data_IF_130087260039
#
_entry.id   IF_130087260039
#
_cell.length_a   1.000
_cell.length_b   1.000
_cell.length_c   1.000
_cell.angle_alpha   90.00
_cell.angle_beta   90.00
_cell.angle_gamma   90.00
#
_symmetry.space_group_name_H-M   'P 1'
#
loop_
_entity.id
_entity.type
_entity.pdbx_description
1 polymer ?
#
# COMPACT_ATOMS: atom_id res chain seq x y z
N UNK A 1 -11.62 63.09 -111.11
CA UNK A 1 -12.12 63.34 -109.77
C UNK A 1 -11.89 64.62 -109.18
N UNK A 2 -12.45 65.83 -109.48
CA UNK A 2 -11.50 66.62 -109.82
C UNK A 2 -11.30 67.80 -107.89
N UNK A 3 -10.09 67.79 -107.68
CA UNK A 3 -10.07 68.30 -106.05
C UNK A 3 -10.44 69.74 -106.43
N UNK A 4 -11.43 70.11 -105.30
CA UNK A 4 -11.89 71.58 -105.29
C UNK A 4 -10.80 72.12 -105.25
N UNK A 5 -11.04 73.69 -106.23
CA UNK A 5 -9.67 74.52 -106.87
C UNK A 5 -8.87 74.71 -105.39
N UNK A 6 -9.44 75.48 -104.38
CA UNK A 6 -8.87 75.80 -103.04
C UNK A 6 -7.89 74.89 -102.15
N UNK A 7 -8.29 73.34 -102.58
CA UNK A 7 -7.61 72.11 -102.23
C UNK A 7 -6.34 71.64 -103.14
N UNK A 8 -6.50 71.80 -104.15
CA UNK A 8 -5.57 71.53 -105.18
C UNK A 8 -4.49 73.19 -105.05
N UNK A 9 -4.69 74.16 -105.36
CA UNK A 9 -3.81 75.58 -104.95
C UNK A 9 -2.89 75.17 -103.27
N UNK A 10 -3.60 74.96 -102.29
CA UNK A 10 -3.39 74.30 -101.04
C UNK A 10 -2.05 73.01 -101.26
N UNK A 11 -2.39 72.07 -102.28
CA UNK A 11 -1.38 70.90 -102.78
C UNK A 11 -0.18 71.24 -103.19
N UNK A 12 -0.73 72.26 -104.19
CA UNK A 12 0.29 73.38 -104.68
C UNK A 12 1.50 73.57 -104.04
N UNK A 13 0.88 74.88 -103.40
CA UNK A 13 1.72 75.32 -102.61
C UNK A 13 2.23 74.54 -101.64
N UNK A 14 1.87 74.00 -101.27
CA UNK A 14 1.95 72.74 -100.23
C UNK A 14 3.54 72.25 -101.07
N UNK A 15 3.50 71.41 -102.23
CA UNK A 15 4.92 71.04 -102.88
C UNK A 15 5.99 72.17 -102.89
N UNK A 16 5.42 73.43 -103.09
CA UNK A 16 6.08 74.38 -103.91
C UNK A 16 7.20 74.81 -102.57
N UNK A 17 6.51 74.51 -101.23
CA UNK A 17 6.61 75.36 -100.27
C UNK A 17 8.20 73.90 -99.51
N UNK A 18 8.15 72.81 -99.69
CA UNK A 18 8.64 71.95 -99.53
C UNK A 18 9.88 71.87 -100.51
N UNK A 19 9.89 71.99 -102.02
CA UNK A 19 11.26 72.33 -102.76
C UNK A 19 11.90 73.92 -102.24
N UNK A 20 11.23 74.04 -101.75
CA UNK A 20 11.80 75.91 -101.26
C UNK A 20 11.91 77.45 -102.49
N UNK A 21 10.46 76.67 -103.06
CA UNK A 21 9.99 77.50 -103.86
C UNK A 21 9.35 78.83 -103.03
N UNK A 22 9.29 80.08 -103.89
CA UNK A 22 8.05 81.22 -103.08
C UNK A 22 6.50 80.50 -103.42
N UNK A 23 6.29 80.81 -101.80
CA UNK A 23 4.35 80.61 -101.71
C UNK A 23 3.45 81.79 -101.37
N UNK A 24 2.30 81.37 -101.94
CA UNK A 24 1.09 82.46 -101.69
C UNK A 24 1.45 82.74 -99.93
N UNK A 25 0.79 83.79 -99.60
CA UNK A 25 0.68 84.56 -98.14
C UNK A 25 -0.85 83.38 -97.59
N UNK A 26 -1.85 83.25 -98.86
CA UNK A 26 -2.72 82.42 -98.47
C UNK A 26 -2.65 81.07 -97.70
N UNK A 27 -1.52 80.17 -98.48
CA UNK A 27 -0.97 78.88 -98.38
C UNK A 27 -0.53 79.30 -96.89
N UNK A 28 0.31 80.18 -96.51
CA UNK A 28 1.43 79.94 -94.81
C UNK A 28 0.25 80.42 -94.10
N UNK A 29 -1.28 81.23 -93.85
CA UNK A 29 -1.73 81.24 -93.40
C UNK A 29 -2.66 80.19 -92.61
N UNK A 30 -3.20 79.47 -93.46
CA UNK A 30 -3.82 78.00 -93.51
C UNK A 30 -3.19 77.14 -93.38
N UNK A 31 -1.72 77.21 -93.29
CA UNK A 31 -0.84 76.23 -92.62
C UNK A 31 -1.11 76.51 -91.23
N UNK A 32 -0.80 78.08 -91.17
CA UNK A 32 -0.54 78.52 -89.62
C UNK A 32 -1.83 78.13 -88.73
N UNK A 33 -2.96 78.10 -89.12
CA UNK A 33 -4.19 78.00 -88.56
C UNK A 33 -4.29 76.50 -88.27
N UNK A 34 -4.01 75.42 -89.26
CA UNK A 34 -4.03 74.09 -89.22
C UNK A 34 -3.25 73.60 -88.07
N UNK A 35 -2.31 74.10 -87.80
CA UNK A 35 -1.23 74.04 -86.79
C UNK A 35 -1.76 74.35 -85.56
N UNK A 36 -2.50 75.56 -85.42
CA UNK A 36 -2.79 76.04 -84.10
C UNK A 36 -4.08 75.41 -83.89
N UNK A 37 -4.99 74.85 -84.62
CA UNK A 37 -6.21 74.48 -84.00
C UNK A 37 -5.62 72.41 -83.81
N UNK A 38 -4.82 72.20 -84.00
CA UNK A 38 -4.37 70.85 -83.92
C UNK A 38 -3.80 70.89 -82.92
N UNK A 39 -2.59 71.88 -82.71
CA UNK A 39 -2.15 72.21 -81.16
C UNK A 39 -3.06 72.59 -79.95
N UNK A 40 -3.95 73.49 -80.34
CA UNK A 40 -5.18 73.48 -79.44
C UNK A 40 -5.87 72.26 -78.99
N UNK A 41 -6.61 71.11 -79.74
CA UNK A 41 -6.94 69.96 -79.96
C UNK A 41 -5.58 69.09 -79.01
N UNK A 42 -4.31 68.91 -79.38
CA UNK A 42 -3.69 68.21 -78.60
C UNK A 42 -3.02 68.75 -77.01
N UNK A 43 -3.47 69.94 -76.81
CA UNK A 43 -3.26 70.34 -75.50
C UNK A 43 -4.89 70.30 -75.04
N UNK A 44 -6.53 70.40 -75.20
CA UNK A 44 -7.32 69.82 -74.62
C UNK A 44 -7.24 68.39 -74.58
N UNK A 45 -6.83 67.56 -75.65
CA UNK A 45 -6.39 65.94 -74.96
C UNK A 45 -5.95 65.65 -74.17
N UNK A 46 -4.27 66.25 -73.87
CA UNK A 46 -3.71 66.26 -73.01
C UNK A 46 -4.30 67.08 -71.75
N UNK A 47 -5.13 67.65 -71.25
CA UNK A 47 -5.54 68.01 -70.23
C UNK A 47 -6.69 66.97 -69.64
N UNK A 48 -7.02 66.65 -70.79
CA UNK A 48 -8.61 65.85 -70.49
C UNK A 48 -7.51 64.12 -70.00
N UNK A 49 -6.87 64.04 -70.23
CA UNK A 49 -6.06 62.66 -70.15
C UNK A 49 -5.43 63.11 -68.70
N UNK A 50 -5.00 64.00 -68.33
CA UNK A 50 -4.13 64.77 -66.91
C UNK A 50 -5.10 64.55 -65.84
N UNK A 51 -6.58 64.98 -66.24
CA UNK A 51 -7.72 65.12 -64.89
C UNK A 51 -7.98 64.04 -64.83
N UNK A 52 -8.50 62.94 -65.73
CA UNK A 52 -8.54 61.37 -65.45
C UNK A 52 -7.64 60.67 -65.06
N UNK A 53 -6.27 61.35 -65.21
CA UNK A 53 -4.91 60.02 -64.76
C UNK A 53 -5.57 60.43 -63.08
N UNK A 54 -5.56 61.83 -62.58
CA UNK A 54 -5.63 62.24 -61.07
C UNK A 54 -6.96 61.68 -60.30
N UNK A 55 -8.11 61.30 -61.79
CA UNK A 55 -9.57 60.87 -60.53
C UNK A 55 -9.08 59.22 -60.56
N UNK A 56 -8.24 58.64 -60.94
CA UNK A 56 -7.86 57.34 -61.25
C UNK A 56 -6.62 56.97 -60.39
N UNK A 57 -5.87 58.16 -59.66
CA UNK A 57 -4.89 58.28 -58.55
C UNK A 57 -5.81 58.16 -57.58
N UNK A 58 -6.85 58.93 -57.21
CA UNK A 58 -7.20 59.36 -56.18
C UNK A 58 -8.25 58.08 -55.91
N UNK A 59 -8.67 57.28 -56.60
CA UNK A 59 -9.48 55.94 -56.92
C UNK A 59 -8.82 54.90 -56.32
N UNK A 60 -7.38 54.76 -57.10
CA UNK A 60 -6.40 54.14 -56.43
C UNK A 60 -6.05 54.58 -54.95
N UNK A 61 -6.17 55.87 -54.31
CA UNK A 61 -5.58 55.97 -52.64
C UNK A 61 -7.26 55.58 -51.94
N UNK A 62 -8.15 55.68 -52.79
CA UNK A 62 -9.03 55.63 -51.94
C UNK A 62 -9.41 53.96 -51.56
N UNK A 63 -9.38 52.93 -52.46
CA UNK A 63 -9.21 51.87 -52.30
C UNK A 63 -7.99 51.22 -51.61
N UNK A 64 -6.86 51.83 -51.67
CA UNK A 64 -5.86 51.25 -50.51
C UNK A 64 -6.09 51.88 -49.04
N UNK A 65 -6.48 52.78 -49.28
CA UNK A 65 -6.95 53.34 -47.62
C UNK A 65 -7.57 52.17 -47.07
N UNK A 66 -9.22 51.87 -48.00
CA UNK A 66 -10.35 50.91 -47.68
C UNK A 66 -9.82 49.56 -47.37
N UNK A 67 -8.90 49.11 -48.17
CA UNK A 67 -8.02 47.68 -48.10
C UNK A 67 -7.10 47.75 -47.00
N UNK A 68 -6.78 48.76 -46.31
CA UNK A 68 -6.06 48.63 -45.12
C UNK A 68 -6.33 48.37 -43.79
N UNK A 69 -7.81 49.14 -44.13
CA UNK A 69 -8.59 49.43 -42.78
C UNK A 69 -9.10 47.89 -42.50
N UNK A 70 -9.89 47.74 -43.69
CA UNK A 70 -10.37 46.11 -43.73
C UNK A 70 -9.21 45.00 -43.33
N UNK A 71 -8.03 45.35 -43.72
CA UNK A 71 -6.83 44.00 -43.51
C UNK A 71 -6.74 44.20 -41.83
N UNK A 72 -6.52 45.43 -40.95
CA UNK A 72 -6.62 45.88 -39.75
C UNK A 72 -7.30 45.55 -39.36
N UNK A 73 -8.78 45.28 -39.31
CA UNK A 73 -10.29 44.82 -38.99
C UNK A 73 -10.12 43.39 -38.57
N UNK A 74 -9.72 42.74 -40.32
CA UNK A 74 -9.47 41.31 -39.81
C UNK A 74 -8.81 40.90 -39.08
N UNK A 75 -7.41 41.24 -38.60
CA UNK A 75 -6.33 40.76 -38.14
C UNK A 75 -6.92 41.25 -36.61
N UNK A 76 -7.42 41.96 -36.31
CA UNK A 76 -7.86 42.06 -34.72
C UNK A 76 -8.82 40.97 -34.30
N UNK A 77 -10.16 40.59 -35.57
CA UNK A 77 -11.05 39.68 -36.02
C UNK A 77 -10.70 38.30 -35.19
N UNK A 78 -8.95 38.11 -35.86
CA UNK A 78 -8.76 36.61 -35.70
C UNK A 78 -8.03 36.88 -34.73
N UNK A 79 -7.47 37.64 -33.83
CA UNK A 79 -6.59 37.78 -32.72
C UNK A 79 -7.43 37.49 -31.43
N UNK A 80 -8.90 38.38 -31.81
CA UNK A 80 -9.96 38.01 -30.65
C UNK A 80 -11.03 36.50 -30.75
N UNK A 81 -11.00 36.37 -32.10
CA UNK A 81 -11.44 34.49 -32.24
C UNK A 81 -9.94 33.50 -31.55
N UNK A 82 -8.81 33.70 -31.93
CA UNK A 82 -7.42 32.94 -31.28
C UNK A 82 -8.00 33.19 -29.69
N UNK A 83 -8.22 34.35 -29.50
CA UNK A 83 -8.35 34.57 -27.63
C UNK A 83 -9.67 33.95 -26.95
N UNK A 84 -10.95 34.19 -27.51
CA UNK A 84 -11.62 33.30 -27.26
C UNK A 84 -11.77 31.90 -27.62
N UNK A 85 -11.21 31.30 -28.36
CA UNK A 85 -11.09 29.62 -28.47
C UNK A 85 -9.64 28.97 -27.46
N UNK A 86 -8.67 29.93 -26.98
CA UNK A 86 -7.97 29.59 -26.03
C UNK A 86 -8.78 29.57 -24.49
N UNK A 87 -9.68 30.79 -24.29
CA UNK A 87 -10.72 30.71 -23.11
C UNK A 87 -11.93 29.80 -23.21
N UNK A 88 -12.44 29.00 -24.51
CA UNK A 88 -13.37 27.77 -24.42
C UNK A 88 -12.46 26.56 -24.55
N UNK A 89 -10.77 26.17 -24.96
CA UNK A 89 -10.16 25.29 -24.21
C UNK A 89 -9.90 25.70 -22.93
N UNK A 90 -9.68 26.48 -22.25
CA UNK A 90 -9.63 26.30 -20.60
C UNK A 90 -11.13 26.12 -19.66
N UNK A 91 -11.97 26.81 -20.88
CA UNK A 91 -12.96 26.58 -19.72
C UNK A 91 -13.28 24.91 -19.83
N UNK A 92 -13.29 23.97 -21.00
CA UNK A 92 -13.52 22.68 -20.97
C UNK A 92 -12.52 21.67 -20.50
N UNK A 93 -11.02 22.34 -20.46
CA UNK A 93 -10.18 21.70 -19.73
C UNK A 93 -10.95 21.62 -17.91
N UNK A 94 -11.10 22.78 -17.20
CA UNK A 94 -11.88 23.12 -15.85
C UNK A 94 -13.45 22.03 -15.67
N UNK A 95 -14.17 22.43 -17.01
CA UNK A 95 -15.41 21.65 -16.68
C UNK A 95 -15.18 19.94 -16.58
N UNK A 96 -14.16 19.67 -17.58
CA UNK A 96 -13.74 18.00 -17.63
C UNK A 96 -12.85 17.97 -16.18
N UNK A 97 -12.21 18.75 -15.47
CA UNK A 97 -12.03 18.93 -13.80
C UNK A 97 -13.12 18.48 -12.70
N UNK A 98 -14.04 19.40 -13.29
CA UNK A 98 -14.80 19.33 -12.22
C UNK A 98 -15.89 17.82 -12.13
N UNK A 99 -15.72 17.70 -13.81
CA UNK A 99 -17.23 16.43 -14.17
C UNK A 99 -16.34 15.06 -13.25
N UNK A 100 -14.89 15.14 -13.54
CA UNK A 100 -14.01 13.68 -12.67
C UNK A 100 -14.20 13.93 -10.97
N UNK A 101 -14.42 14.88 -10.75
CA UNK A 101 -14.31 15.15 -9.31
C UNK A 101 -16.17 14.78 -8.41
N UNK A 102 -16.65 15.49 -9.66
CA UNK A 102 -18.35 14.90 -8.99
C UNK A 102 -18.69 13.60 -9.04
N UNK A 103 -17.91 13.04 -10.24
CA UNK A 103 -17.85 11.34 -10.28
C UNK A 103 -16.77 10.72 -9.07
N UNK A 104 -16.04 11.22 -8.45
CA UNK A 104 -15.69 10.83 -7.46
C UNK A 104 -16.27 10.70 -6.24
N UNK A 105 -16.88 11.98 -6.03
CA UNK A 105 -18.42 12.10 -4.76
C UNK A 105 -19.47 11.03 -4.77
N UNK A 106 -20.00 11.06 -6.15
CA UNK A 106 -20.51 9.40 -6.59
C UNK A 106 -20.27 8.45 -6.22
N UNK A 107 -19.02 7.84 -6.28
CA UNK A 107 -18.65 7.00 -5.94
C UNK A 107 -18.30 6.70 -4.72
N UNK A 108 -17.91 7.99 -3.86
CA UNK A 108 -17.52 8.02 -2.34
C UNK A 108 -19.24 8.09 -1.50
N UNK A 109 -20.16 8.71 -2.12
CA UNK A 109 -21.34 8.61 -1.43
C UNK A 109 -21.78 6.98 -1.11
N UNK A 110 -21.60 6.55 -2.54
CA UNK A 110 -21.84 4.72 -2.96
C UNK A 110 -21.24 3.68 -1.72
N UNK A 111 -20.27 4.32 -2.03
CA UNK A 111 -19.15 3.38 -0.43
C UNK A 111 -19.10 3.57 0.78
N UNK A 112 -19.72 4.49 1.29
CA UNK A 112 -20.66 4.96 2.35
C UNK A 112 -21.69 4.15 2.66
N UNK A 113 -22.72 4.64 1.56
CA UNK A 113 -24.29 4.00 1.96
C UNK A 113 -23.76 2.40 2.01
N UNK A 114 -22.49 1.46 1.30
CA UNK A 114 -22.57 0.23 1.25
C UNK A 114 -21.92 0.09 2.69
N UNK A 115 -21.31 0.32 3.07
CA UNK A 115 -20.01 0.27 4.71
C UNK A 115 -21.47 0.78 5.44
N UNK A 116 -22.18 1.29 5.47
CA UNK A 116 -23.73 1.90 6.07
C UNK A 116 -24.52 -0.25 6.34
N UNK A 117 -24.73 -0.34 5.41
CA UNK A 117 -25.47 -1.35 4.95
C UNK A 117 -24.63 -3.21 5.61
N UNK A 118 -23.28 -2.90 5.55
CA UNK A 118 -22.45 -4.19 5.90
C UNK A 118 -22.57 -3.39 7.72
N UNK A 119 -22.57 -2.23 8.35
CA UNK A 119 -22.40 -2.12 9.41
C UNK A 119 -23.85 -2.28 10.10
N UNK A 120 -24.89 -2.07 9.46
CA UNK A 120 -25.97 -2.52 10.02
C UNK A 120 -26.75 -3.48 9.86
N UNK A 121 -26.50 -4.84 8.90
CA UNK A 121 -26.01 -6.26 8.68
C UNK A 121 -25.34 -6.51 10.21
N UNK A 122 -24.11 -6.10 10.29
CA UNK A 122 -23.19 -6.91 11.28
C UNK A 122 -24.03 -6.52 12.95
N UNK A 123 -24.58 -5.49 13.05
CA UNK A 123 -25.13 -5.04 14.13
C UNK A 123 -26.59 -5.92 14.37
N UNK A 124 -27.28 -6.31 13.58
CA UNK A 124 -28.41 -7.43 13.53
C UNK A 124 -27.51 -8.64 13.67
N UNK A 125 -26.71 -9.03 12.82
CA UNK A 125 -26.26 -10.33 13.45
C UNK A 125 -25.27 -10.37 14.65
N UNK A 126 -25.61 -9.07 15.50
CA UNK A 126 -24.62 -9.64 16.78
C UNK A 126 -26.00 -9.39 17.91
N UNK A 127 -26.93 -8.51 17.43
CA UNK A 127 -28.16 -8.40 18.53
C UNK A 127 -28.41 -9.93 18.62
N UNK A 128 -29.06 -10.67 17.17
CA UNK A 128 -29.29 -11.93 17.40
C UNK A 128 -28.75 -12.96 18.08
N UNK A 129 -27.11 -13.05 17.87
CA UNK A 129 -26.33 -14.08 18.78
C UNK A 129 -26.22 -13.49 20.22
N UNK A 130 -26.53 -12.45 20.86
CA UNK A 130 -26.86 -11.75 22.02
C UNK A 130 -27.91 -12.05 22.36
N UNK A 131 -29.30 -12.27 21.84
CA UNK A 131 -30.86 -13.28 22.03
C UNK A 131 -30.08 -14.39 22.33
N UNK A 132 -29.54 -15.08 21.52
CA UNK A 132 -29.29 -16.62 21.77
C UNK A 132 -28.92 -16.60 22.88
N UNK A 133 -27.41 -16.01 22.81
CA UNK A 133 -27.21 -16.85 24.09
C UNK A 133 -27.27 -15.73 25.58
N UNK A 134 -28.14 -15.14 25.31
CA UNK A 134 -29.33 -14.46 26.83
C UNK A 134 -30.65 -16.01 26.75
N UNK A 135 -30.86 -16.64 26.12
CA UNK A 135 -31.94 -17.58 26.02
C UNK A 135 -31.23 -19.22 26.55
N UNK A 136 -30.02 -19.15 26.17
CA UNK A 136 -29.00 -20.37 26.57
C UNK A 136 -28.64 -20.09 28.30
N UNK A 137 -28.19 -18.84 28.41
CA UNK A 137 -27.72 -18.54 29.93
C UNK A 137 -29.23 -18.28 31.05
N UNK A 138 -30.64 -18.27 29.87
CA UNK A 138 -31.73 -18.54 30.70
C UNK A 138 -31.96 -19.84 31.18
N UNK A 139 -31.74 -21.05 30.08
CA UNK A 139 -31.63 -22.17 30.36
C UNK A 139 -30.77 -22.65 31.38
N UNK A 140 -29.21 -22.61 31.13
CA UNK A 140 -28.20 -22.93 32.12
C UNK A 140 -28.88 -22.57 33.45
N UNK A 141 -29.21 -21.34 33.73
CA UNK A 141 -29.44 -20.70 34.89
C UNK A 141 -31.25 -21.47 35.68
N UNK A 142 -32.15 -21.84 34.80
CA UNK A 142 -33.05 -22.94 35.71
C UNK A 142 -32.03 -24.43 35.98
N UNK A 143 -31.52 -25.10 34.90
CA UNK A 143 -30.89 -26.25 35.22
C UNK A 143 -29.96 -26.02 36.68
N UNK A 144 -29.00 -24.96 36.60
CA UNK A 144 -28.49 -24.92 38.13
C UNK A 144 -29.23 -24.48 39.33
N UNK A 145 -30.65 -23.69 39.10
CA UNK A 145 -31.16 -24.14 40.29
C UNK A 145 -31.61 -25.32 40.52
N UNK A 146 -32.53 -26.12 39.01
CA UNK A 146 -32.73 -27.50 39.48
C UNK A 146 -31.79 -28.27 40.23
N UNK A 147 -30.51 -28.49 39.81
CA UNK A 147 -29.26 -29.14 40.85
C UNK A 147 -29.42 -29.10 42.08
N UNK A 148 -29.04 -27.34 42.36
CA UNK A 148 -28.73 -26.83 43.80
C UNK A 148 -30.17 -27.42 44.49
N UNK A 149 -31.29 -27.33 44.02
CA UNK A 149 -32.78 -27.94 44.87
C UNK A 149 -32.69 -28.86 45.50
N UNK A 150 -31.79 -29.94 44.12
CA UNK A 150 -32.05 -31.12 44.19
C UNK A 150 -30.82 -31.57 44.90
N UNK A 151 -29.57 -31.06 45.70
CA UNK A 151 -28.65 -31.10 46.24
C UNK A 151 -29.07 -30.55 47.80
N UNK A 152 -29.57 -29.78 47.93
CA UNK A 152 -30.24 -29.25 49.19
C UNK A 152 -31.06 -30.53 49.88
N UNK A 153 -31.40 -31.11 49.13
CA UNK A 153 -32.67 -31.63 49.80
C UNK A 153 -31.80 -33.46 50.16
N UNK A 154 -30.95 -33.59 49.30
CA UNK A 154 -30.21 -35.07 49.44
C UNK A 154 -29.23 -34.62 51.06
N UNK A 155 -28.86 -33.10 51.42
CA UNK A 155 -27.89 -32.77 52.13
C UNK A 155 -28.86 -33.08 53.74
N UNK A 156 -30.35 -32.66 53.30
CA UNK A 156 -30.83 -32.77 54.53
C UNK A 156 -31.05 -34.64 54.74
N UNK A 157 -30.80 -35.43 54.18
CA UNK A 157 -31.21 -36.79 54.65
C UNK A 157 -29.89 -37.40 55.09
N UNK A 158 -28.91 -36.83 54.56
CA UNK A 158 -27.13 -37.23 55.10
C UNK A 158 -26.50 -37.61 56.51
N UNK A 159 -27.69 -36.88 57.26
CA UNK A 159 -27.48 -36.90 58.79
C UNK A 159 -26.82 -38.06 59.52
N UNK A 160 -26.92 -38.92 58.73
CA UNK A 160 -26.49 -40.51 59.08
C UNK A 160 -25.11 -41.45 58.75
N UNK A 161 -24.62 -40.41 58.04
CA UNK A 161 -23.37 -40.95 57.28
C UNK A 161 -22.08 -40.95 58.24
N UNK A 162 -21.89 -40.37 58.96
CA UNK A 162 -20.47 -39.83 59.55
C UNK A 162 -20.29 -41.83 60.51
N UNK A 163 -21.08 -42.19 61.11
CA UNK A 163 -20.78 -43.39 61.64
C UNK A 163 -20.36 -44.90 60.65
N UNK A 164 -21.18 -44.64 60.21
CA UNK A 164 -21.21 -45.80 58.84
C UNK A 164 -19.47 -45.40 58.01
N UNK A 165 -19.07 -44.02 57.91
CA UNK A 165 -18.15 -43.90 57.13
C UNK A 165 -16.74 -44.66 58.16
N UNK A 166 -16.90 -44.05 59.20
CA UNK A 166 -15.82 -44.57 60.31
C UNK A 166 -15.54 -45.92 60.03
N UNK A 167 -16.64 -46.96 60.06
CA UNK A 167 -16.80 -48.33 60.20
C UNK A 167 -16.18 -48.81 59.10
N UNK A 168 -16.47 -48.04 57.84
CA UNK A 168 -16.31 -48.19 56.54
C UNK A 168 -14.91 -48.59 56.89
N UNK A 169 -13.83 -47.63 56.90
CA UNK A 169 -12.72 -46.54 56.94
C UNK A 169 -12.14 -47.96 57.68
N UNK A 170 -11.99 -48.69 58.94
CA UNK A 170 -11.20 -49.10 59.83
C UNK A 170 -11.21 -50.50 59.04
N UNK A 171 -12.53 -50.89 58.41
CA UNK A 171 -12.30 -52.08 57.46
C UNK A 171 -11.78 -52.04 56.58
N UNK A 172 -11.28 -50.94 55.19
CA UNK A 172 -10.43 -50.71 54.55
C UNK A 172 -8.81 -50.57 55.15
N UNK A 173 -9.06 -50.17 55.79
CA UNK A 173 -7.26 -50.20 56.52
C UNK A 173 -7.20 -51.27 57.32
N UNK A 174 -8.00 -51.80 57.66
CA UNK A 174 -8.00 -53.77 58.05
C UNK A 174 -7.48 -54.27 57.06
N UNK A 175 -8.01 -54.29 55.45
CA UNK A 175 -8.09 -55.41 54.37
C UNK A 175 -6.31 -54.96 54.22
N UNK A 176 -6.01 -53.37 53.65
CA UNK A 176 -5.57 -53.10 52.33
C UNK A 176 -3.82 -53.19 53.29
N UNK A 177 -3.54 -53.53 54.81
CA UNK A 177 -2.20 -53.20 55.12
C UNK A 177 -2.25 -54.24 56.13
N UNK A 178 -1.45 -54.81 55.75
CA UNK A 178 -0.36 -55.87 56.94
C UNK A 178 -0.05 -55.82 58.70
N UNK A 179 0.18 -56.97 59.55
CA UNK A 179 0.58 -56.30 60.67
C UNK A 179 1.99 -56.25 60.97
N UNK A 180 2.55 -56.81 60.13
CA UNK A 180 4.39 -56.59 60.18
C UNK A 180 4.65 -54.59 60.40
N UNK A 181 3.47 -53.93 59.74
CA UNK A 181 3.69 -52.41 60.00
C UNK A 181 3.84 -51.78 61.25
N UNK A 182 3.18 -52.09 62.66
CA UNK A 182 2.83 -51.49 63.62
C UNK A 182 4.22 -50.59 64.38
N UNK A 183 5.30 -51.78 64.04
CA UNK A 183 6.09 -51.01 64.91
C UNK A 183 7.22 -50.24 64.00
N UNK A 184 6.98 -49.73 62.67
CA UNK A 184 7.51 -48.74 61.97
C UNK A 184 6.37 -47.44 62.53
N UNK A 185 5.46 -47.63 62.60
CA UNK A 185 4.49 -46.54 63.10
C UNK A 185 5.23 -45.18 64.40
N UNK A 186 5.52 -46.67 65.53
CA UNK A 186 5.68 -45.75 66.51
C UNK A 186 7.71 -45.57 66.95
N UNK A 187 8.07 -46.25 66.22
CA UNK A 187 9.28 -45.94 65.85
C UNK A 187 9.79 -44.28 65.07
N UNK A 188 8.88 -44.04 64.63
CA UNK A 188 8.83 -42.50 63.63
C UNK A 188 8.49 -42.05 64.60
N UNK A 189 7.48 -41.61 65.53
CA UNK A 189 6.97 -41.19 66.52
C UNK A 189 8.09 -40.80 67.70
N UNK A 190 8.58 -41.56 67.86
CA UNK A 190 9.74 -41.99 68.86
C UNK A 190 11.28 -41.03 68.22
N UNK A 191 11.05 -40.86 66.82
CA UNK A 191 12.00 -40.46 65.88
C UNK A 191 12.39 -38.97 65.74
N UNK A 192 10.60 -38.39 66.05
CA UNK A 192 10.17 -37.08 65.92
C UNK A 192 9.32 -36.71 66.76
N UNK A 193 9.84 -37.21 68.27
CA UNK A 193 9.41 -36.75 68.87
C UNK A 193 9.90 -35.14 69.58
N UNK A 194 10.96 -34.54 68.81
CA UNK A 194 10.58 -33.16 69.01
C UNK A 194 9.42 -32.59 69.14
N UNK A 195 8.58 -32.70 68.20
CA UNK A 195 6.99 -32.54 67.63
C UNK A 195 6.03 -32.40 69.01
N UNK A 196 5.77 -31.77 69.45
CA UNK A 196 4.58 -32.16 70.99
C UNK A 196 3.36 -32.68 70.67
N UNK A 197 3.31 -32.69 69.13
CA UNK A 197 1.85 -33.68 68.57
C UNK A 197 2.39 -34.98 68.31
N UNK A 198 3.38 -35.36 68.05
CA UNK A 198 4.00 -36.55 67.76
C UNK A 198 4.63 -37.51 69.39
N UNK A 199 5.36 -36.49 70.12
CA UNK A 199 5.02 -36.79 71.75
C UNK A 199 3.61 -37.32 72.11
N UNK A 200 2.51 -36.73 72.01
CA UNK A 200 1.13 -36.90 72.26
C UNK A 200 0.86 -38.19 71.64
N UNK A 201 1.01 -38.13 70.72
CA UNK A 201 0.35 -39.69 69.55
C UNK A 201 1.40 -40.89 70.20
N UNK A 202 2.34 -40.59 70.76
CA UNK A 202 3.32 -41.60 71.49
C UNK A 202 3.00 -41.96 72.77
N UNK A 203 2.71 -41.04 73.41
CA UNK A 203 2.39 -41.56 74.87
C UNK A 203 0.36 -42.34 74.61
N UNK A 204 -0.34 -41.75 73.94
CA UNK A 204 -1.20 -42.39 73.59
C UNK A 204 -1.17 -43.98 72.80
N UNK A 205 -0.31 -44.13 72.40
CA UNK A 205 -0.08 -44.70 71.21
C UNK A 205 -0.65 -46.04 71.34
N UNK A 206 -1.13 -46.62 72.59
CA UNK A 206 -1.75 -47.85 73.01
C UNK A 206 -3.31 -47.34 73.25
N UNK A 207 -3.91 -46.12 73.12
CA UNK A 207 -5.35 -46.06 73.22
C UNK A 207 -5.53 -45.31 71.96
N UNK A 208 -4.56 -45.17 70.90
CA UNK A 208 -4.91 -45.27 69.43
C UNK A 208 -6.25 -46.19 68.56
N UNK A 209 -6.88 -45.81 67.92
CA UNK A 209 -7.87 -47.05 66.71
C UNK A 209 -6.36 -47.85 66.13
N UNK A 210 -6.64 -48.98 66.14
CA UNK A 210 -6.08 -49.58 64.67
C UNK A 210 -5.45 -49.34 63.74
N UNK A 211 -6.82 -48.15 62.84
CA UNK A 211 -6.53 -47.61 61.34
C UNK A 211 -5.72 -46.51 61.76
N UNK A 212 -5.31 -45.74 63.27
CA UNK A 212 -5.04 -44.44 63.47
C UNK A 212 -3.22 -44.68 63.39
N UNK A 213 -2.84 -45.94 64.29
CA UNK A 213 -1.66 -46.83 64.35
C UNK A 213 -1.27 -47.43 62.97
N UNK A 214 -2.11 -47.68 62.14
CA UNK A 214 -1.61 -48.12 60.63
C UNK A 214 -1.22 -47.39 59.68
N UNK A 215 -2.48 -45.90 59.93
CA UNK A 215 -1.70 -44.43 59.32
C UNK A 215 -0.55 -44.25 59.56
N UNK A 216 0.19 -44.00 60.53
CA UNK A 216 1.62 -43.34 61.67
C UNK A 216 2.19 -44.34 60.79
N UNK A 217 2.09 -45.86 60.69
CA UNK A 217 2.79 -46.60 59.85
C UNK A 217 3.00 -46.46 58.55
N UNK A 218 1.89 -45.66 57.96
CA UNK A 218 2.44 -45.86 56.30
C UNK A 218 3.26 -44.38 56.25
N UNK A 219 2.95 -43.16 57.36
CA UNK A 219 3.64 -42.03 57.27
C UNK A 219 4.92 -42.28 57.17
N UNK A 220 5.23 -43.30 58.02
CA UNK A 220 7.05 -43.65 58.42
C UNK A 220 7.22 -44.03 56.99
N UNK A 221 6.60 -45.16 56.33
CA UNK A 221 7.69 -46.00 54.70
C UNK A 221 7.36 -44.56 54.21
N UNK A 222 6.11 -43.99 53.79
CA UNK A 222 6.64 -42.91 53.48
C UNK A 222 7.12 -42.18 53.31
N UNK A 223 8.13 -41.61 54.19
CA UNK A 223 9.26 -41.05 54.45
C UNK A 223 9.98 -41.07 54.27
N UNK A 224 10.52 -42.73 54.96
CA UNK A 224 11.69 -43.11 54.06
C UNK A 224 11.64 -43.68 52.25
N UNK A 225 10.51 -43.88 51.93
CA UNK A 225 10.27 -43.80 50.49
C UNK A 225 10.60 -42.57 49.70
N UNK A 226 10.20 -41.34 50.40
CA UNK A 226 10.44 -39.94 50.15
C UNK A 226 12.35 -39.54 50.29
N UNK A 227 12.82 -40.47 50.71
CA UNK A 227 14.15 -39.63 51.17
C UNK A 227 14.74 -41.03 50.40
N UNK A 228 14.58 -42.32 49.57
CA UNK A 228 15.08 -43.20 48.73
C UNK A 228 14.60 -42.53 47.60
N UNK A 229 13.61 -41.98 47.43
CA UNK A 229 13.35 -41.67 45.64
C UNK A 229 14.07 -40.09 45.43
N UNK A 230 14.61 -39.22 46.56
CA UNK A 230 15.48 -38.30 46.25
C UNK A 230 16.73 -38.64 46.08
N UNK A 231 17.02 -39.80 47.21
CA UNK A 231 18.22 -40.52 46.60
C UNK A 231 18.74 -40.95 44.97
N UNK A 232 17.22 -41.74 44.84
CA UNK A 232 17.07 -42.02 43.38
C UNK A 232 17.27 -41.00 42.27
N UNK A 233 16.94 -39.66 42.55
CA UNK A 233 17.09 -38.82 41.87
C UNK A 233 18.08 -38.27 41.35
N UNK A 234 19.12 -37.89 42.80
CA UNK A 234 20.46 -37.48 42.80
C UNK A 234 21.47 -37.93 41.68
N UNK A 235 21.17 -39.75 42.27
CA UNK A 235 21.84 -40.68 41.31
C UNK A 235 21.51 -40.83 39.87
N UNK A 236 20.15 -40.60 39.78
CA UNK A 236 19.71 -40.58 38.23
C UNK A 236 20.05 -38.86 37.47
N UNK A 237 20.29 -38.10 38.24
CA UNK A 237 21.15 -36.35 37.92
C UNK A 237 22.44 -36.84 38.02
N UNK A 238 23.24 -37.85 38.30
CA UNK A 238 24.58 -37.83 37.95
C UNK A 238 24.91 -38.59 37.13
N UNK A 239 23.89 -39.91 36.87
CA UNK A 239 24.04 -40.77 35.24
C UNK A 239 23.70 -39.96 34.16
N UNK A 240 22.75 -38.74 34.48
CA UNK A 240 23.07 -37.92 33.04
C UNK A 240 23.81 -36.92 32.81
N UNK A 241 24.45 -36.42 33.78
CA UNK A 241 25.50 -35.60 33.98
C UNK A 241 26.90 -36.78 33.16
N UNK A 242 26.82 -37.80 34.08
CA UNK A 242 27.71 -38.57 33.23
C UNK A 242 27.85 -38.76 31.87
N UNK A 243 26.91 -39.57 31.61
CA UNK A 243 26.69 -39.65 30.01
C UNK A 243 26.89 -38.60 29.32
N UNK A 244 26.54 -37.62 29.46
CA UNK A 244 26.83 -36.10 28.94
C UNK A 244 28.29 -35.54 29.14
N UNK A 245 29.21 -35.92 29.61
CA UNK A 245 30.62 -36.35 29.86
C UNK A 245 31.19 -37.25 28.70
N UNK A 246 30.61 -38.35 28.83
CA UNK A 246 30.97 -39.34 28.16
C UNK A 246 30.57 -38.96 26.97
N UNK A 247 29.09 -38.50 26.44
CA UNK A 247 29.25 -38.06 24.98
C UNK A 247 29.78 -36.73 24.83
N UNK A 248 30.28 -36.11 25.18
CA UNK A 248 31.00 -34.99 24.88
C UNK A 248 32.79 -35.46 24.31
N UNK A 249 33.01 -36.67 25.27
CA UNK A 249 34.29 -37.15 25.06
C UNK A 249 34.25 -38.09 24.06
N UNK A 250 33.21 -38.56 23.53
CA UNK A 250 33.25 -39.34 22.19
C UNK A 250 33.06 -38.58 20.96
N UNK A 251 32.24 -37.71 21.03
CA UNK A 251 32.60 -36.62 20.16
C UNK A 251 33.98 -35.94 19.70
N UNK A 252 34.67 -35.88 20.94
CA UNK A 252 35.94 -35.53 20.39
C UNK A 252 36.98 -36.70 19.98
N UNK A 253 36.65 -37.80 20.38
CA UNK A 253 37.76 -39.29 19.95
C UNK A 253 36.68 -39.71 18.41
N UNK A 254 35.51 -39.33 18.31
CA UNK A 254 35.32 -39.16 16.99
C UNK A 254 35.72 -38.14 15.94
N UNK A 255 35.98 -36.75 16.23
CA UNK A 255 36.83 -36.15 15.20
C UNK A 255 38.16 -36.12 15.56
N UNK A 256 38.80 -36.71 16.45
CA UNK A 256 40.13 -37.84 16.41
C UNK A 256 40.31 -38.97 15.55
N UNK A 257 39.45 -40.00 15.63
CA UNK A 257 39.31 -40.76 14.47
C UNK A 257 39.15 -40.08 13.02
N UNK A 258 38.18 -38.83 12.58
CA UNK A 258 38.13 -38.85 11.58
C UNK A 258 39.36 -37.77 11.51
N UNK A 259 40.00 -37.09 12.13
CA UNK A 259 41.29 -36.40 11.68
C UNK A 259 42.38 -37.41 11.09
N UNK A 260 42.49 -39.01 12.20
CA UNK A 260 43.45 -39.86 12.10
C UNK A 260 43.00 -40.65 10.74
N UNK A 261 42.03 -40.87 10.81
CA UNK A 261 41.58 -41.49 9.42
C UNK A 261 41.61 -40.76 8.23
N UNK A 262 42.11 -39.18 8.30
CA UNK A 262 42.35 -38.06 6.83
C UNK A 262 43.70 -38.69 7.30
N UNK A 263 44.38 -38.45 7.75
CA UNK A 263 46.04 -38.92 8.05
C UNK A 263 46.27 -39.95 7.60
N UNK A 264 45.73 -41.29 8.05
CA UNK A 264 46.07 -42.37 6.77
C UNK A 264 45.48 -42.38 5.46
N UNK A 265 44.64 -42.09 5.34
CA UNK A 265 43.82 -41.82 3.80
C UNK A 265 45.22 -40.92 3.19
N UNK A 266 45.32 -39.78 3.10
CA UNK A 266 46.71 -38.44 2.95
C UNK A 266 47.89 -39.41 2.87
N UNK A 267 48.15 -40.86 3.80
CA UNK A 267 49.23 -41.24 3.82
C UNK A 267 49.11 -42.72 2.90
N UNK A 268 48.15 -43.31 2.71
CA UNK A 268 47.72 -44.25 1.90
C UNK A 268 47.99 -43.33 0.29
N UNK A 269 47.30 -42.21 0.29
CA UNK A 269 47.01 -41.48 -1.41
C UNK A 269 48.33 -40.63 -1.40
N UNK A 270 50.00 -40.57 -0.38
CA UNK A 270 51.22 -40.33 -0.63
C UNK A 270 52.11 -41.93 -1.42
N UNK A 271 51.28 -42.89 -0.74
CA UNK A 271 52.13 -44.30 -0.95
C UNK A 271 51.39 -44.89 -2.58
N UNK A 272 49.90 -44.38 -2.53
CA UNK A 272 49.37 -44.89 -4.11
C UNK A 272 49.63 -43.89 -5.15
N UNK A 273 50.57 -42.97 -4.83
CA UNK A 273 51.09 -41.67 -6.08
C UNK A 273 52.11 -42.11 -7.29
N UNK A 274 51.91 -43.47 -7.48
CA UNK A 274 52.34 -43.90 -9.12
C UNK A 274 50.90 -44.70 -9.86
N UNK A 275 50.02 -43.97 -10.01
CA UNK A 275 48.87 -44.18 -10.17
C UNK A 275 48.28 -43.28 -11.06
N UNK A 276 48.12 -43.20 -12.42
CA UNK A 276 47.95 -41.85 -13.03
C UNK A 276 46.27 -42.11 -13.39
N UNK A 277 46.06 -40.54 -13.63
CA UNK A 277 44.96 -40.03 -14.28
C UNK A 277 43.35 -39.88 -14.08
N UNK A 278 42.71 -38.89 -14.00
CA UNK A 278 41.26 -38.89 -13.57
C UNK A 278 40.55 -36.96 -13.41
N UNK A 279 40.65 -36.52 -14.37
CA UNK A 279 40.28 -35.27 -14.83
C UNK A 279 38.70 -34.63 -14.78
N UNK A 280 38.54 -33.78 -13.96
CA UNK A 280 37.42 -32.46 -14.42
C UNK A 280 37.84 -31.30 -13.46
N UNK A 281 37.57 -30.13 -13.55
CA UNK A 281 37.53 -29.26 -12.58
C UNK A 281 36.08 -28.39 -12.53
N UNK A 282 36.09 -27.32 -11.25
CA UNK A 282 34.98 -26.49 -10.54
C UNK A 282 35.28 -24.84 -10.20
N UNK A 283 34.72 -23.99 -10.87
CA UNK A 283 34.66 -22.75 -10.95
C UNK A 283 33.96 -21.61 -10.06
N UNK A 284 35.22 -21.62 -9.33
CA UNK A 284 35.71 -20.15 -8.29
C UNK A 284 34.56 -18.97 -8.02
N UNK A 285 34.05 -18.68 -7.42
CA UNK A 285 34.18 -17.56 -6.33
C UNK A 285 32.71 -16.28 -7.15
N UNK A 286 32.20 -15.09 -6.56
CA UNK A 286 32.68 -14.27 -5.25
C UNK A 286 31.41 -13.34 -4.73
N UNK A 287 30.61 -12.43 -3.85
CA UNK A 287 31.72 -12.42 -2.40
C UNK A 287 32.09 -10.77 -1.87
N UNK A 288 31.04 -9.98 -1.70
CA UNK A 288 30.83 -8.78 -0.71
C UNK A 288 30.01 -7.70 -0.71
N UNK A 289 29.54 -7.59 0.53
CA UNK A 289 29.37 -6.49 1.77
C UNK A 289 28.71 -4.67 1.22
N UNK A 290 27.67 -4.50 1.66
CA UNK A 290 27.64 -3.50 2.52
C UNK A 290 27.64 -1.71 2.73
N UNK A 291 26.75 -1.13 3.00
CA UNK A 291 26.23 0.22 3.75
C UNK A 291 25.33 1.59 3.36
N UNK A 292 25.57 2.13 4.38
CA UNK A 292 24.59 3.62 4.62
C UNK A 292 22.77 3.45 4.89
N UNK A 293 22.54 4.58 4.99
CA UNK A 293 22.64 5.92 5.40
C UNK A 293 21.35 6.66 6.75
N UNK A 294 21.38 7.85 6.33
CA UNK A 294 20.22 8.86 7.44
C UNK A 294 19.44 10.05 6.48
N UNK A 295 18.21 10.64 6.35
CA UNK A 295 17.88 11.48 6.25
C UNK A 295 17.36 12.07 7.89
N UNK A 296 17.12 13.60 7.62
CA UNK A 296 16.66 14.84 8.50
C UNK A 296 15.73 15.18 8.31
N UNK A 297 14.75 16.07 9.29
CA UNK A 297 13.52 17.00 9.22
C UNK A 297 13.90 18.07 8.82
N UNK A 298 12.70 19.53 8.66
CA UNK A 298 11.00 19.32 9.08
C UNK A 298 10.55 19.96 8.26
N UNK A 299 9.24 20.21 8.45
CA UNK A 299 8.36 21.05 7.24
C UNK A 299 8.20 22.39 8.14
N UNK A 300 7.59 23.42 7.14
CA UNK A 300 7.49 25.19 7.61
C UNK A 300 5.93 24.77 6.79
N UNK A 301 4.75 25.54 7.21
CA UNK A 301 3.54 25.59 5.95
C UNK A 301 3.66 27.81 5.56
N UNK A 302 3.15 27.60 4.51
CA UNK A 302 2.23 28.84 3.57
C UNK A 302 2.03 28.13 2.82
N UNK A 303 0.12 28.21 2.89
CA UNK A 303 -0.51 27.86 1.81
C UNK A 303 -0.39 28.80 0.97
N UNK A 304 -0.22 28.74 -0.72
CA UNK A 304 -0.55 29.19 -1.95
C UNK A 304 -1.29 28.31 -2.86
N UNK A 305 -2.00 29.30 -3.13
CA UNK A 305 -3.10 28.54 -4.22
C UNK A 305 -2.43 28.15 -5.33
N UNK A 306 -1.23 27.97 -5.71
CA UNK A 306 -0.61 26.95 -6.67
C UNK A 306 -0.20 25.96 -6.29
N UNK A 307 -0.77 25.40 -5.15
CA UNK A 307 -0.03 24.23 -4.85
C UNK A 307 -0.65 22.71 -5.10
N UNK A 308 0.13 22.27 -6.12
CA UNK A 308 -0.21 21.14 -6.67
C UNK A 308 -1.14 19.86 -7.19
N UNK A 309 -1.86 19.62 -7.85
CA UNK A 309 -2.74 18.60 -8.58
C UNK A 309 -2.13 16.97 -7.81
N UNK A 310 -2.66 16.85 -6.53
CA UNK A 310 -3.05 15.81 -5.90
C UNK A 310 -3.99 15.58 -6.70
N UNK A 311 -4.23 14.62 -7.11
CA UNK A 311 -5.60 13.88 -8.01
C UNK A 311 -5.85 13.15 -6.64
N UNK A 312 -7.09 13.78 -6.02
CA UNK A 312 -7.78 12.72 -4.76
C UNK A 312 -8.29 11.49 -5.24
N UNK A 313 -7.30 10.42 -4.41
CA UNK A 313 -7.88 9.08 -4.65
C UNK A 313 -9.64 8.79 -4.23
N UNK A 314 -10.23 8.09 -4.86
CA UNK A 314 -11.49 7.20 -3.93
C UNK A 314 -11.18 7.12 -2.91
N UNK A 315 -12.36 6.80 -1.93
CA UNK A 315 -12.57 6.29 -0.19
C UNK A 315 -12.34 4.58 -0.77
N UNK A 316 -10.82 4.17 -0.50
CA UNK A 316 -10.40 2.76 -0.35
C UNK A 316 -12.09 2.47 0.71
N UNK A 317 -12.49 0.91 0.44
CA UNK A 317 -13.70 0.32 1.06
C UNK A 317 -12.51 0.23 2.57
N UNK A 318 -13.45 0.94 3.41
CA UNK A 318 -12.93 0.90 5.04
C UNK A 318 -12.59 -0.47 5.44
N UNK A 319 -11.43 -0.82 5.46
CA UNK A 319 -11.24 -2.38 5.76
C UNK A 319 -11.61 -2.96 7.26
N UNK A 320 -12.57 -3.47 7.55
CA UNK A 320 -13.68 -3.88 8.50
C UNK A 320 -12.68 -4.61 9.47
N UNK A 321 -12.28 -3.52 11.02
CA UNK A 321 -12.04 -4.51 12.31
C UNK A 321 -12.30 -5.43 12.70
N UNK A 322 -12.78 -6.75 12.02
CA UNK A 322 -12.68 -7.67 12.51
C UNK A 322 -11.28 -8.29 12.99
N UNK A 323 -11.59 -8.20 15.06
CA UNK A 323 -10.78 -8.65 15.67
C UNK A 323 -9.31 -9.77 15.16
N UNK A 324 -9.89 -10.62 13.74
CA UNK A 324 -8.67 -11.45 13.47
C UNK A 324 -7.75 -11.16 13.06
N UNK A 325 -7.59 -9.85 12.22
CA UNK A 325 -6.31 -8.91 11.47
C UNK A 325 -5.10 -8.74 12.65
N UNK A 326 -5.22 -8.89 13.82
CA UNK A 326 -3.87 -8.65 14.54
C UNK A 326 -2.56 -9.34 15.28
N UNK A 327 -3.00 -10.82 14.58
CA UNK A 327 -2.62 -11.78 14.35
C UNK A 327 -1.05 -12.00 13.86
N UNK A 328 -0.34 -11.16 12.43
CA UNK A 328 0.24 -11.12 11.74
C UNK A 328 0.94 -9.76 11.85
N UNK A 329 1.88 -9.47 12.54
CA UNK A 329 3.13 -8.50 12.05
C UNK A 329 3.91 -9.33 12.99
N UNK A 330 5.23 -10.23 12.05
CA UNK A 330 6.79 -10.55 12.38
C UNK A 330 7.32 -9.46 11.95
#
# INVERSE_FOLDING_TARGET
MDLPKEVDEYIKGSIDYTVGLPVSTKTLELKLRSIEEAQTQLRDRYLLLLSRLKEKDQTIERVRAESNMNAIALKKFIEENQKLASECNSLLSQCNKWERECSLYDRDREALMDFGNEADQRAKDAEVRCQELEEEMKGLSKELLFYKSQHEKRVADSSLGATTQDTLLESVLGTLINEENVALGRSFLEANSNHESCQKLLEMWNSLKPSTQKVLSMASKLKVLENDKEHLRINLCKAEEEVKVLFEDNNLLEEENKKLLSLCCKERIHNDSSGKNGSNASAKSNKRKSSSSRISSPIEKKLDFTEVDTTRKPLSPLQCNSPKSRMFKK
#
